data_IF_576413243474
#
_entry.id   IF_576413243474
#
_cell.length_a   1.000
_cell.length_b   1.000
_cell.length_c   1.000
_cell.angle_alpha   90.00
_cell.angle_beta   90.00
_cell.angle_gamma   90.00
#
_symmetry.space_group_name_H-M   'P 1'
#
loop_
_entity.id
_entity.type
_entity.pdbx_description
1 polymer ?
#
# COMPACT_ATOMS: atom_id res chain seq x y z
N UNK A 1 18.76 -4.85 -1.35
CA UNK A 1 18.17 -3.89 -2.29
C UNK A 1 17.83 -2.43 -2.06
N UNK A 2 17.78 -2.05 -0.17
CA UNK A 2 17.54 -0.98 0.37
C UNK A 2 19.21 -0.20 0.21
N UNK A 3 19.78 -0.38 0.43
CA UNK A 3 21.17 -0.27 0.30
C UNK A 3 21.44 0.27 -1.28
N UNK A 4 21.16 -0.28 -2.08
CA UNK A 4 21.72 0.35 -3.51
C UNK A 4 20.65 1.78 -4.32
N UNK A 5 19.46 2.33 -2.90
CA UNK A 5 19.10 3.17 -3.28
C UNK A 5 19.60 4.32 -2.49
N UNK A 6 20.13 4.34 -1.34
CA UNK A 6 21.12 5.00 -0.70
C UNK A 6 21.81 5.78 -1.84
N UNK A 7 22.51 4.94 -2.51
CA UNK A 7 24.00 5.36 -3.72
C UNK A 7 22.85 6.77 -4.73
N UNK A 8 21.85 6.51 -4.39
CA UNK A 8 20.95 7.67 -5.86
C UNK A 8 21.03 8.77 -5.05
N UNK A 9 20.58 9.03 -3.63
CA UNK A 9 20.74 9.85 -2.68
C UNK A 9 22.08 10.90 -2.80
N UNK A 10 23.39 9.65 -3.34
CA UNK A 10 24.59 10.60 -3.38
C UNK A 10 24.85 11.17 -4.63
N UNK A 11 24.20 10.85 -5.49
CA UNK A 11 24.20 11.76 -7.06
C UNK A 11 23.21 12.56 -7.35
N UNK A 12 21.67 12.15 -6.38
CA UNK A 12 20.68 13.11 -7.31
C UNK A 12 20.04 12.96 -5.61
N UNK A 13 20.75 14.23 -4.49
CA UNK A 13 19.83 14.47 -3.40
C UNK A 13 18.49 14.59 -3.07
N UNK A 14 18.11 15.19 -3.94
CA UNK A 14 16.68 15.51 -4.16
C UNK A 14 15.57 14.40 -4.83
N UNK A 15 15.79 13.30 -5.14
CA UNK A 15 15.59 12.15 -6.10
C UNK A 15 14.34 11.93 -4.93
N UNK A 16 13.50 11.82 -5.28
CA UNK A 16 11.94 11.20 -4.90
C UNK A 16 12.08 9.64 -5.86
N UNK A 17 11.59 8.58 -4.45
CA UNK A 17 10.96 7.16 -4.91
C UNK A 17 10.07 6.63 -4.31
N UNK A 18 9.11 6.53 -4.92
CA UNK A 18 7.82 5.93 -4.57
C UNK A 18 8.22 4.46 -4.66
N UNK A 19 8.02 3.57 -3.73
CA UNK A 19 8.32 2.28 -3.57
C UNK A 19 6.83 1.57 -3.72
N UNK A 20 5.81 0.46 -4.71
CA UNK A 20 4.68 0.06 -4.39
C UNK A 20 4.78 -1.49 -4.27
N UNK A 21 3.82 -1.92 -3.38
CA UNK A 21 4.09 -3.03 -2.99
C UNK A 21 2.60 -3.49 -2.51
N UNK A 22 2.34 -4.65 -2.05
CA UNK A 22 0.94 -5.44 -2.25
C UNK A 22 0.74 -5.11 -0.49
N UNK A 23 2.10 -5.90 0.22
CA UNK A 23 2.37 -5.99 1.52
C UNK A 23 3.05 -5.03 2.49
N UNK A 24 3.47 -3.93 2.10
CA UNK A 24 4.75 -3.30 1.85
C UNK A 24 6.00 -3.78 2.61
N UNK A 25 6.79 -2.84 3.00
CA UNK A 25 8.08 -3.52 2.66
C UNK A 25 8.67 -3.80 4.25
N UNK A 26 9.88 -4.56 4.79
CA UNK A 26 10.12 -4.87 6.55
C UNK A 26 10.90 -3.92 6.91
N UNK A 27 11.39 -2.97 5.79
CA UNK A 27 11.98 -1.94 6.48
C UNK A 27 11.01 -0.52 6.86
N UNK A 28 10.08 -0.48 6.26
CA UNK A 28 8.80 0.48 6.83
C UNK A 28 7.74 -0.21 7.71
N UNK A 29 8.23 -1.22 8.08
CA UNK A 29 7.26 -2.12 9.72
C UNK A 29 6.63 -3.37 8.91
N UNK A 30 6.25 -3.65 7.71
CA UNK A 30 5.97 -4.90 6.96
C UNK A 30 6.05 -6.20 7.73
N UNK A 31 5.48 -7.15 7.20
CA UNK A 31 6.07 -8.04 8.43
C UNK A 31 6.38 -9.32 7.12
N UNK A 32 7.58 -9.58 7.69
CA UNK A 32 9.18 -9.82 6.72
C UNK A 32 9.20 -10.98 5.95
N UNK A 33 7.87 -12.04 6.17
CA UNK A 33 6.74 -13.09 5.93
C UNK A 33 6.22 -13.15 4.99
N UNK A 34 5.47 -12.08 4.84
CA UNK A 34 4.40 -11.39 3.99
C UNK A 34 5.15 -10.45 2.90
N UNK A 35 5.82 -9.63 3.45
CA UNK A 35 6.68 -8.88 2.29
C UNK A 35 7.28 -9.28 1.03
N UNK A 36 7.85 -10.60 1.22
CA UNK A 36 8.68 -11.36 -0.15
C UNK A 36 7.60 -12.14 -0.72
N UNK A 37 6.51 -12.17 -0.50
CA UNK A 37 4.99 -12.57 -1.49
C UNK A 37 4.85 -12.17 -2.57
N UNK A 38 4.12 -12.97 -3.42
CA UNK A 38 3.65 -11.71 -4.88
C UNK A 38 1.96 -11.64 -4.08
N UNK A 39 1.48 -10.63 -4.09
CA UNK A 39 0.44 -9.79 -3.83
C UNK A 39 -0.73 -8.79 -5.30
N UNK A 40 -1.25 -9.48 -5.85
CA UNK A 40 -2.21 -8.94 -6.66
C UNK A 40 -3.13 -8.32 -6.36
N UNK A 41 -4.27 -7.37 -6.71
CA UNK A 41 -5.38 -6.56 -6.41
C UNK A 41 -6.01 -7.68 -5.43
N UNK A 42 -6.57 -8.62 -6.58
CA UNK A 42 -7.18 -9.47 -5.40
C UNK A 42 -7.19 -10.10 -4.34
N UNK A 43 -5.68 -10.28 -4.28
CA UNK A 43 -4.84 -10.66 -2.61
C UNK A 43 -5.09 -9.97 -1.57
N UNK A 44 -4.72 -8.47 -2.50
CA UNK A 44 -4.56 -6.76 -1.64
C UNK A 44 -6.22 -7.17 -0.85
N UNK A 45 -7.72 -7.35 -1.97
CA UNK A 45 -8.88 -6.92 -0.92
C UNK A 45 -9.02 -7.77 0.08
N UNK A 46 -8.92 -8.84 -0.79
CA UNK A 46 -8.65 -9.79 0.73
C UNK A 46 -7.98 -10.02 1.81
N UNK A 47 -6.84 -9.39 1.68
CA UNK A 47 -6.31 -9.20 3.30
C UNK A 47 -6.81 -8.08 3.68
N UNK A 48 -7.08 -6.64 3.12
CA UNK A 48 -6.91 -5.51 3.58
C UNK A 48 -9.22 -5.83 4.12
N UNK A 49 -9.42 -7.14 3.89
CA UNK A 49 -10.91 -7.22 4.59
C UNK A 49 -12.23 -6.66 3.73
N UNK A 50 -11.33 -6.02 2.24
CA UNK A 50 -12.56 -5.36 1.44
C UNK A 50 -13.37 -6.61 0.80
N UNK A 51 -12.89 -7.52 0.64
CA UNK A 51 -13.73 -8.97 0.31
C UNK A 51 -15.06 -9.22 1.47
N UNK A 52 -14.62 -9.12 2.69
CA UNK A 52 -15.66 -9.18 3.59
C UNK A 52 -16.81 -8.16 3.31
N UNK A 53 -16.10 -6.78 3.40
CA UNK A 53 -17.07 -5.79 3.56
C UNK A 53 -18.25 -5.57 2.10
N UNK A 54 -17.84 -6.60 1.01
CA UNK A 54 -18.69 -6.40 -0.23
C UNK A 54 -19.21 -7.60 -0.38
N UNK A 55 -19.39 -8.80 0.61
CA UNK A 55 -20.28 -9.77 0.38
C UNK A 55 -21.58 -9.51 1.14
N UNK A 56 -22.57 -10.34 0.75
CA UNK A 56 -23.85 -10.54 0.80
C UNK A 56 -24.51 -11.84 1.22
N UNK A 57 -25.48 -11.99 1.70
CA UNK A 57 -25.45 -13.33 2.56
C UNK A 57 -25.31 -14.09 1.84
N UNK A 58 -25.82 -14.08 0.66
CA UNK A 58 -25.91 -14.95 -0.83
C UNK A 58 -24.72 -15.15 -0.97
N UNK A 59 -23.40 -14.43 -0.75
CA UNK A 59 -21.87 -14.73 -0.74
C UNK A 59 -21.20 -14.31 -0.19
N UNK A 60 -21.00 -15.17 0.83
CA UNK A 60 -20.23 -14.80 2.27
C UNK A 60 -18.93 -14.02 1.57
N UNK A 61 -17.92 -14.19 0.54
CA UNK A 61 -16.91 -13.49 0.04
C UNK A 61 -16.91 -13.25 -1.24
N UNK A 62 -16.86 -11.78 -1.50
CA UNK A 62 -16.98 -11.52 -2.52
C UNK A 62 -15.85 -10.01 -2.98
N UNK A 63 -15.40 -10.45 -4.19
CA UNK A 63 -13.98 -9.67 -4.61
C UNK A 63 -15.23 -8.62 -5.41
N UNK A 64 -14.44 -7.07 -5.33
CA UNK A 64 -14.98 -6.23 -7.04
C UNK A 64 -14.34 -6.87 -8.13
N UNK A 65 -15.48 -6.66 -9.23
CA UNK A 65 -14.90 -7.37 -10.33
C UNK A 65 -14.50 -6.28 -10.92
N UNK A 66 -12.83 -5.57 -10.19
CA UNK A 66 -12.49 -4.38 -10.82
C UNK A 66 -11.00 -4.19 -9.84
N UNK A 67 -10.12 -3.77 -10.77
CA UNK A 67 -8.96 -3.67 -10.03
C UNK A 67 -8.58 -2.72 -9.08
N UNK A 68 -9.69 -2.56 -7.93
CA UNK A 68 -9.91 -1.16 -7.57
C UNK A 68 -8.83 -1.16 -6.51
N UNK A 69 -8.19 -1.98 -5.91
CA UNK A 69 -7.15 -1.77 -5.35
C UNK A 69 -5.97 -0.94 -5.53
N UNK A 70 -5.31 -1.62 -7.27
CA UNK A 70 -4.58 -1.08 -7.72
C UNK A 70 -4.99 0.39 -8.01
N UNK A 71 -6.28 0.94 -8.52
CA UNK A 71 -6.84 2.26 -9.08
C UNK A 71 -6.37 3.21 -7.59
N UNK A 72 -6.87 2.37 -6.03
CA UNK A 72 -6.52 3.16 -5.00
C UNK A 72 -5.24 3.39 -4.71
N UNK A 73 -4.31 2.40 -4.94
CA UNK A 73 -2.93 2.33 -4.40
C UNK A 73 -2.20 3.67 -5.00
N UNK A 74 -2.40 3.45 -6.50
CA UNK A 74 -2.23 4.28 -7.60
C UNK A 74 -2.30 5.58 -7.08
N UNK A 75 -3.44 6.54 -6.85
CA UNK A 75 -3.68 7.19 -6.51
C UNK A 75 -2.97 7.96 -5.07
N UNK A 76 -3.31 6.98 -4.17
CA UNK A 76 -1.94 7.18 -3.02
C UNK A 76 -0.69 7.77 -3.31
N UNK A 77 0.19 6.49 -3.71
CA UNK A 77 1.18 6.42 -4.29
C UNK A 77 1.47 8.04 -4.95
N UNK A 78 0.31 8.37 -6.05
CA UNK A 78 0.97 9.52 -6.53
C UNK A 78 0.43 11.12 -5.65
N UNK A 79 -0.34 11.06 -4.78
CA UNK A 79 -0.51 11.98 -3.64
C UNK A 79 0.97 11.92 -2.98
N UNK A 80 1.40 10.60 -2.53
CA UNK A 80 2.63 10.75 -1.90
C UNK A 80 4.13 11.66 -2.62
N UNK A 81 4.02 11.06 -4.03
CA UNK A 81 4.90 11.08 -4.73
C UNK A 81 5.15 12.83 -4.98
N UNK A 82 3.62 13.79 -4.76
CA UNK A 82 3.51 14.89 -5.08
C UNK A 82 3.95 16.03 -3.46
N UNK A 83 3.48 15.43 -2.61
CA UNK A 83 3.95 15.87 -1.06
C UNK A 83 5.77 15.67 -1.03
N UNK A 84 6.14 14.37 -1.30
CA UNK A 84 7.57 14.36 -1.42
C UNK A 84 8.64 15.19 -2.59
N UNK A 85 7.48 15.42 -3.49
CA UNK A 85 8.20 16.27 -4.38
C UNK A 85 8.39 17.83 -4.43
N UNK A 86 7.03 17.92 -3.46
CA UNK A 86 7.35 19.53 -3.19
C UNK A 86 8.20 20.01 -1.93
N UNK A 87 8.35 18.77 -1.26
CA UNK A 87 9.54 18.73 -0.17
C UNK A 87 10.81 18.72 -0.50
N UNK A 88 10.91 17.92 -1.27
CA UNK A 88 12.34 17.62 -1.88
C UNK A 88 12.74 19.77 -2.74
N UNK A 89 11.59 19.77 -3.75
CA UNK A 89 11.32 21.39 -4.22
C UNK A 89 12.20 22.29 -2.87
N UNK A 90 11.25 22.38 -1.80
CA UNK A 90 11.98 22.99 -1.02
C UNK A 90 13.04 23.23 -0.38
N UNK A 91 13.58 21.74 -0.05
CA UNK A 91 14.40 21.69 1.18
C UNK A 91 15.58 20.89 -0.28
N UNK A 92 15.88 20.94 -1.17
CA UNK A 92 16.63 20.43 -1.66
C UNK A 92 17.22 18.33 -1.95
N UNK A 93 16.28 18.23 -0.36
CA UNK A 93 15.85 16.61 0.60
C UNK A 93 15.14 15.41 -0.75
N UNK A 94 15.48 14.74 -1.25
CA UNK A 94 14.64 13.98 -1.67
C UNK A 94 14.47 12.91 -0.55
N UNK A 95 13.21 11.94 -0.80
CA UNK A 95 12.51 10.87 0.21
C UNK A 95 12.23 9.27 -0.76
N UNK A 96 12.12 8.58 0.39
CA UNK A 96 11.68 7.36 -0.29
C UNK A 96 10.12 7.15 0.49
N UNK A 97 9.16 7.16 -0.41
CA UNK A 97 8.01 6.75 0.24
C UNK A 97 7.32 5.32 0.04
N UNK A 98 6.78 4.72 0.70
CA UNK A 98 6.44 3.14 0.81
C UNK A 98 5.02 3.03 0.81
N UNK A 99 3.98 2.74 -0.05
CA UNK A 99 3.07 2.38 -0.56
C UNK A 99 2.47 1.24 -0.55
N UNK A 100 2.01 0.52 0.78
CA UNK A 100 1.06 -0.77 0.60
C UNK A 100 -0.27 -1.29 0.32
N UNK A 101 -0.46 -1.63 -1.05
CA UNK A 101 -1.77 -1.61 -1.74
C UNK A 101 -2.58 -2.43 -0.41
N UNK A 102 -2.35 -2.64 0.34
CA UNK A 102 -3.43 -3.46 1.37
C UNK A 102 -4.09 -2.36 2.41
N UNK A 103 -2.85 -1.41 2.93
CA UNK A 103 -2.67 -0.44 3.54
C UNK A 103 -3.94 0.69 2.69
N UNK A 104 -3.49 1.51 1.67
CA UNK A 104 -4.45 2.20 0.42
C UNK A 104 -5.87 1.67 0.68
N UNK A 105 -6.10 0.25 0.65
CA UNK A 105 -7.66 -0.19 0.83
C UNK A 105 -8.27 -0.44 1.96
N UNK A 106 -6.95 -0.38 2.88
CA UNK A 106 -7.59 -0.38 4.43
C UNK A 106 -8.07 0.99 4.95
N UNK A 107 -7.20 1.89 4.48
CA UNK A 107 -7.72 3.29 4.70
C UNK A 107 -9.01 3.87 4.27
N UNK A 108 -8.78 3.39 3.07
CA UNK A 108 -10.38 4.04 2.25
C UNK A 108 -11.61 3.01 3.33
N UNK A 109 -11.76 1.62 3.44
CA UNK A 109 -12.85 1.36 4.35
C UNK A 109 -12.46 1.41 5.47
N UNK A 110 -11.95 2.25 6.04
CA UNK A 110 -12.06 2.70 7.69
C UNK A 110 -12.70 2.15 8.67
N UNK A 111 -13.49 2.52 9.52
CA UNK A 111 -13.84 1.62 10.62
C UNK A 111 -14.31 0.17 10.23
N UNK A 112 -14.44 -0.13 8.77
CA UNK A 112 -14.88 -1.41 8.53
C UNK A 112 -13.72 -2.19 8.50
N UNK A 113 -12.61 -1.93 8.08
CA UNK A 113 -11.67 -2.34 8.62
C UNK A 113 -11.36 -3.25 9.90
N UNK A 114 -11.41 -2.62 10.55
CA UNK A 114 -11.44 -3.31 12.65
C UNK A 114 -12.71 -4.27 12.15
N UNK A 115 -14.18 -4.36 11.79
CA UNK A 115 -15.18 -4.79 11.58
C UNK A 115 -14.29 -6.67 10.81
N UNK A 116 -14.06 -6.50 9.77
CA UNK A 116 -13.97 -6.89 8.77
C UNK A 116 -12.09 -8.59 9.03
N UNK A 117 -11.88 -7.71 10.10
CA UNK A 117 -10.92 -8.43 10.55
C UNK A 117 -10.47 -9.04 11.55
N UNK A 118 -11.37 -8.08 12.66
CA UNK A 118 -11.95 -8.96 14.26
C UNK A 118 -12.61 -10.42 13.61
N UNK A 119 -13.99 -10.10 12.53
CA UNK A 119 -14.71 -11.02 12.26
C UNK A 119 -13.92 -12.20 11.63
N UNK A 120 -13.00 -12.26 11.17
CA UNK A 120 -12.06 -13.46 11.20
C UNK A 120 -11.39 -14.62 12.06
N UNK A 121 -11.44 -14.08 13.52
CA UNK A 121 -11.07 -15.18 14.71
C UNK A 121 -12.04 -14.83 15.24
N UNK A 122 -13.45 -15.39 14.77
CA UNK A 122 -15.03 -16.92 15.43
C UNK A 122 -15.74 -16.83 14.24
#
# INVERSE_FOLDING_TARGET
MWNKRRRHFESYPEIVIVHVSGYGRPESGGDPKKCKRGCYDIISQAYSGWCKLASTPEHEVYRLPLYAGNYVTALFGAMEMLVAYIHAQKTGEGQVVDVAQFEAIARIIEMYYTQCIITLEY
#
